data_IF_167385412942
#
_entry.id   IF_167385412942
#
_cell.length_a   1.000
_cell.length_b   1.000
_cell.length_c   1.000
_cell.angle_alpha   90.00
_cell.angle_beta   90.00
_cell.angle_gamma   90.00
#
_symmetry.space_group_name_H-M   'P 1'
#
loop_
_entity.id
_entity.type
_entity.pdbx_description
1 polymer ?
#
# COMPACT_ATOMS: atom_id res chain seq x y z
N UNK A 1 27.18 2.73 22.93
CA UNK A 1 26.98 2.66 21.77
C UNK A 1 25.08 1.33 22.48
N UNK A 2 24.57 1.66 22.72
CA UNK A 2 23.44 0.57 23.29
C UNK A 2 22.56 0.00 22.18
N UNK A 3 23.12 -1.51 21.75
CA UNK A 3 22.24 -1.94 20.73
C UNK A 3 20.83 -1.89 20.84
N UNK A 4 19.89 -1.29 20.20
CA UNK A 4 18.89 -0.87 19.82
C UNK A 4 17.88 -2.59 20.19
N UNK A 5 17.02 -2.26 20.80
CA UNK A 5 16.71 -4.06 20.99
C UNK A 5 15.62 -3.68 20.12
N UNK A 6 16.04 -4.85 19.14
CA UNK A 6 14.85 -4.99 18.03
C UNK A 6 13.42 -5.37 18.32
N UNK A 7 12.25 -4.49 18.15
CA UNK A 7 11.47 -4.92 18.32
C UNK A 7 10.44 -6.31 18.29
N UNK A 8 10.38 -6.99 19.06
CA UNK A 8 9.39 -8.57 19.02
C UNK A 8 8.28 -8.42 17.72
N UNK A 9 8.38 -9.83 17.37
CA UNK A 9 7.69 -9.90 16.41
C UNK A 9 6.40 -8.78 15.85
N UNK A 10 5.88 -8.75 15.27
CA UNK A 10 4.86 -7.44 15.00
C UNK A 10 3.48 -8.20 15.39
N UNK A 11 3.19 -9.81 14.84
CA UNK A 11 2.31 -10.74 15.00
C UNK A 11 2.84 -12.03 15.69
N UNK A 12 2.12 -12.05 16.83
CA UNK A 12 2.11 -13.08 18.13
C UNK A 12 1.82 -14.31 17.60
N UNK A 13 0.73 -14.21 16.91
CA UNK A 13 -0.39 -15.49 16.36
C UNK A 13 -0.51 -14.43 14.77
N UNK A 14 -0.77 -15.38 13.62
CA UNK A 14 -1.21 -15.20 12.28
C UNK A 14 -2.80 -14.85 12.91
N UNK A 15 -3.58 -15.95 14.11
CA UNK A 15 -4.88 -15.19 14.63
C UNK A 15 -5.38 -13.88 15.05
N UNK A 16 -4.10 -13.52 15.48
CA UNK A 16 -4.48 -12.51 15.93
C UNK A 16 -4.44 -10.81 15.05
N UNK A 17 -3.75 -11.78 13.85
CA UNK A 17 -4.32 -10.38 12.70
C UNK A 17 -6.24 -10.51 12.11
N UNK A 18 -6.77 -9.89 12.92
CA UNK A 18 -8.02 -10.16 12.95
C UNK A 18 -8.15 -8.52 11.99
N UNK A 19 -8.33 -8.83 10.77
CA UNK A 19 -8.78 -7.96 9.76
C UNK A 19 -9.49 -6.67 10.60
N UNK A 20 -8.65 -5.87 10.61
CA UNK A 20 -9.30 -4.36 10.83
C UNK A 20 -10.99 -4.27 11.79
N UNK A 21 -10.75 -4.12 12.93
CA UNK A 21 -11.57 -4.56 13.99
C UNK A 21 -13.18 -5.49 12.96
N UNK A 22 -13.74 -6.25 13.57
CA UNK A 22 -15.02 -7.12 13.20
C UNK A 22 -16.03 -6.15 12.75
N UNK A 23 -15.70 -4.83 12.34
CA UNK A 23 -16.78 -4.36 12.05
C UNK A 23 -16.32 -3.25 10.45
N UNK A 24 -15.58 -3.19 10.42
CA UNK A 24 -14.87 -1.97 9.12
C UNK A 24 -13.83 -2.39 8.58
N UNK A 25 -14.16 -3.38 8.15
CA UNK A 25 -13.89 -3.84 6.48
C UNK A 25 -14.40 -4.82 6.03
N UNK A 26 -14.76 -4.58 5.31
CA UNK A 26 -15.34 -5.23 4.12
C UNK A 26 -14.75 -4.75 3.57
N UNK A 27 -13.30 -5.51 3.25
CA UNK A 27 -12.56 -5.94 1.54
C UNK A 27 -13.45 -6.46 1.50
N UNK A 28 -13.98 -6.42 -0.01
CA UNK A 28 -14.55 -7.56 -0.41
C UNK A 28 -13.29 -8.45 -1.45
N UNK A 29 -12.95 -9.29 -0.77
CA UNK A 29 -12.05 -10.68 -1.52
C UNK A 29 -12.81 -10.54 -3.04
N UNK A 30 -13.89 -10.54 -3.36
CA UNK A 30 -14.57 -9.84 -4.82
C UNK A 30 -14.10 -8.90 -5.21
N UNK A 31 -13.31 -7.81 -5.01
CA UNK A 31 -12.67 -6.66 -5.49
C UNK A 31 -11.45 -6.87 -6.03
N UNK A 32 -10.96 -7.26 -4.65
CA UNK A 32 -9.25 -7.48 -5.11
C UNK A 32 -8.94 -8.43 -6.47
N UNK A 33 -9.92 -9.45 -6.94
CA UNK A 33 -10.30 -10.69 -8.23
C UNK A 33 -10.75 -9.38 -9.21
N UNK A 34 -11.72 -8.62 -8.67
CA UNK A 34 -12.40 -7.83 -9.68
C UNK A 34 -11.82 -6.61 -9.84
N UNK A 35 -10.72 -6.22 -8.98
CA UNK A 35 -9.28 -5.12 -9.03
C UNK A 35 -8.18 -5.30 -10.68
N UNK A 36 -8.56 -6.82 -10.73
CA UNK A 36 -7.70 -6.64 -11.45
C UNK A 36 -8.36 -6.60 -12.95
N UNK A 37 -9.38 -7.11 -13.25
CA UNK A 37 -10.17 -6.67 -14.03
C UNK A 37 -10.61 -5.18 -13.97
N UNK A 38 -10.38 -4.62 -13.02
CA UNK A 38 -10.54 -2.80 -13.07
C UNK A 38 -9.82 -1.91 -12.87
N UNK A 39 -8.60 -2.29 -13.15
CA UNK A 39 -7.25 -1.74 -13.30
C UNK A 39 -7.33 -1.41 -15.23
N UNK A 40 -8.23 -2.00 -15.86
CA UNK A 40 -8.53 -1.37 -17.47
C UNK A 40 -9.51 -0.33 -17.79
N UNK A 41 -10.75 -0.28 -16.64
CA UNK A 41 -12.15 0.33 -16.47
C UNK A 41 -11.03 1.84 -15.90
N UNK A 42 -9.97 1.94 -14.84
CA UNK A 42 -9.35 2.91 -14.37
C UNK A 42 -8.89 4.22 -15.09
N UNK A 43 -8.49 4.13 -16.16
CA UNK A 43 -7.92 4.92 -17.45
C UNK A 43 -8.65 5.45 -18.21
N UNK A 44 -9.69 4.59 -18.42
CA UNK A 44 -10.99 5.93 -19.14
C UNK A 44 -11.86 6.61 -18.38
N UNK A 45 -11.74 6.71 -17.27
CA UNK A 45 -12.42 7.62 -16.29
C UNK A 45 -12.00 9.09 -16.34
N UNK A 46 -11.26 9.60 -16.65
CA UNK A 46 -10.42 11.14 -16.86
C UNK A 46 -10.65 12.16 -16.08
N UNK A 47 -12.07 11.94 -16.19
CA UNK A 47 -12.82 13.25 -14.78
C UNK A 47 -12.70 12.91 -13.54
N UNK A 48 -13.08 11.40 -13.10
CA UNK A 48 -13.41 11.00 -11.61
C UNK A 48 -12.28 11.01 -10.66
N UNK A 49 -11.37 11.05 -11.76
CA UNK A 49 -9.93 10.29 -10.72
C UNK A 49 -9.33 11.68 -10.14
N UNK A 50 -9.80 12.95 -10.35
CA UNK A 50 -9.29 14.01 -9.26
C UNK A 50 -9.67 14.45 -7.94
N UNK A 51 -11.04 13.42 -7.74
CA UNK A 51 -11.62 13.84 -6.34
C UNK A 51 -11.39 12.95 -6.07
N UNK A 52 -12.08 12.86 -4.17
CA UNK A 52 -12.11 12.05 -3.61
C UNK A 52 -12.69 11.37 -3.61
N UNK A 53 -12.61 9.72 -3.69
CA UNK A 53 -13.06 8.57 -3.37
C UNK A 53 -14.18 8.30 -2.19
N UNK A 54 -15.13 7.66 -2.62
CA UNK A 54 -16.13 7.27 -1.69
C UNK A 54 -16.56 6.25 -2.06
N UNK A 55 -16.57 4.79 -0.97
CA UNK A 55 -17.48 3.73 -1.07
C UNK A 55 -18.48 3.66 -0.84
N UNK A 56 -19.55 3.79 -2.36
CA UNK A 56 -21.31 3.74 -2.83
C UNK A 56 -21.09 5.39 -3.10
N UNK A 57 -22.39 6.19 -2.10
CA UNK A 57 -22.63 7.57 -2.18
C UNK A 57 -22.66 7.86 -1.37
N UNK A 58 -22.00 9.26 -1.94
CA UNK A 58 -21.20 10.65 -0.58
C UNK A 58 -22.24 10.32 0.19
N UNK A 59 -22.28 11.05 1.17
CA UNK A 59 -22.89 10.87 2.51
C UNK A 59 -24.07 12.52 1.92
N UNK A 60 -25.18 12.05 2.61
CA UNK A 60 -26.39 13.71 2.29
C UNK A 60 -25.69 13.92 3.79
N UNK A 61 -25.72 15.42 3.17
CA UNK A 61 -25.91 16.61 4.68
C UNK A 61 -26.90 16.62 5.14
N UNK A 62 -26.92 16.79 6.53
CA UNK A 62 -28.22 17.01 7.45
C UNK A 62 -28.92 18.28 6.62
N UNK A 63 -30.21 18.49 7.42
CA UNK A 63 -30.89 19.48 6.70
C UNK A 63 -30.65 21.00 6.79
N UNK A 64 -29.97 21.01 8.39
CA UNK A 64 -29.55 22.10 9.03
C UNK A 64 -28.31 22.09 9.35
N UNK A 65 -26.93 22.08 8.39
CA UNK A 65 -25.97 21.56 8.83
C UNK A 65 -25.55 23.11 9.36
N UNK A 66 -24.54 23.29 9.99
CA UNK A 66 -23.28 23.95 10.17
C UNK A 66 -22.91 24.76 9.45
N UNK A 67 -22.76 26.46 9.18
CA UNK A 67 -21.86 26.80 8.21
C UNK A 67 -20.66 26.57 8.03
N UNK A 68 -19.68 26.49 9.11
CA UNK A 68 -18.81 26.02 8.80
C UNK A 68 -18.61 24.24 8.04
N UNK A 69 -19.53 23.74 8.95
CA UNK A 69 -19.55 22.32 8.32
C UNK A 69 -20.47 21.88 7.01
N UNK A 70 -20.92 23.07 6.68
CA UNK A 70 -21.47 22.79 4.92
C UNK A 70 -20.61 23.56 3.95
N UNK A 71 -19.55 24.28 4.66
CA UNK A 71 -18.32 24.64 3.60
C UNK A 71 -17.37 24.05 3.67
N UNK A 72 -16.82 23.21 4.23
CA UNK A 72 -15.87 21.91 4.49
C UNK A 72 -16.32 20.75 4.35
N UNK A 73 -17.89 20.39 3.75
CA UNK A 73 -18.54 19.46 3.30
C UNK A 73 -18.27 19.81 1.40
N UNK A 74 -18.73 20.68 1.32
CA UNK A 74 -18.71 21.64 -0.50
C UNK A 74 -17.43 21.50 -0.79
N UNK A 75 -16.42 21.94 0.29
CA UNK A 75 -14.97 21.72 -0.12
C UNK A 75 -14.15 20.88 -0.65
N UNK A 76 -14.46 19.21 0.87
CA UNK A 76 -14.39 18.19 0.02
C UNK A 76 -14.92 17.43 -1.08
N UNK A 77 -16.45 16.90 -1.01
CA UNK A 77 -16.95 16.14 -1.85
C UNK A 77 -16.88 17.08 -3.40
N UNK A 78 -17.26 18.32 -3.36
CA UNK A 78 -17.48 19.10 -4.62
C UNK A 78 -16.56 19.61 -5.38
N UNK A 79 -15.28 19.57 -4.72
CA UNK A 79 -14.24 20.01 -5.38
C UNK A 79 -13.00 19.17 -5.70
N UNK A 80 -11.96 19.22 -6.63
CA UNK A 80 -10.80 18.66 -7.01
C UNK A 80 -9.86 19.42 -6.90
N UNK A 81 -9.88 21.09 -6.18
CA UNK A 81 -8.19 21.48 -5.99
C UNK A 81 -8.10 21.23 -4.41
N UNK A 82 -7.22 21.21 -3.98
CA UNK A 82 -6.35 21.47 -2.75
C UNK A 82 -6.62 22.62 -1.72
N UNK A 83 -6.61 23.37 -3.07
CA UNK A 83 -6.48 24.91 -2.37
C UNK A 83 -7.61 25.80 -1.38
N UNK A 84 -9.02 24.92 -2.07
CA UNK A 84 -10.17 25.31 -1.81
C UNK A 84 -10.19 24.43 -0.22
N UNK A 85 -9.60 23.43 -0.11
CA UNK A 85 -9.51 23.27 1.45
C UNK A 85 -8.65 23.68 2.36
N UNK A 86 -7.56 24.25 2.10
CA UNK A 86 -6.26 24.78 2.91
C UNK A 86 -6.97 26.16 3.07
N UNK A 87 -8.44 27.07 1.71
CA UNK A 87 -8.65 28.84 2.08
C UNK A 87 -10.15 28.22 3.58
N UNK A 88 -10.40 27.17 3.20
CA UNK A 88 -11.01 26.58 4.44
C UNK A 88 -10.73 26.41 5.38
N UNK A 89 -9.45 25.75 5.38
CA UNK A 89 -8.55 25.91 6.64
C UNK A 89 -8.07 26.79 7.47
N UNK A 90 -7.90 28.00 7.19
CA UNK A 90 -7.29 29.42 7.13
C UNK A 90 -8.65 30.30 7.66
N UNK A 91 -10.22 29.61 7.14
CA UNK A 91 -11.44 30.68 7.45
C UNK A 91 -11.69 30.16 8.82
N UNK A 92 -11.41 28.56 9.09
CA UNK A 92 -11.97 28.25 10.30
C UNK A 92 -11.18 27.15 11.01
N UNK A 93 -10.22 28.08 11.85
CA UNK A 93 -9.19 27.21 12.89
C UNK A 93 -9.62 26.27 13.45
N UNK A 94 -10.36 26.22 14.09
CA UNK A 94 -11.21 24.46 14.44
C UNK A 94 -11.17 23.41 13.91
N UNK A 95 -11.32 23.83 12.89
CA UNK A 95 -11.10 22.43 11.47
C UNK A 95 -10.06 22.53 10.32
N UNK A 96 -8.98 23.14 10.90
CA UNK A 96 -7.84 23.43 10.02
C UNK A 96 -7.15 22.22 10.25
N UNK A 97 -6.91 21.44 11.06
CA UNK A 97 -5.97 19.94 11.01
C UNK A 97 -7.36 19.21 9.77
N UNK A 98 -8.57 19.02 9.85
CA UNK A 98 -9.23 17.91 9.39
C UNK A 98 -9.01 18.67 7.59
N UNK A 99 -8.76 19.82 7.37
CA UNK A 99 -8.90 20.49 6.25
C UNK A 99 -7.68 20.14 5.21
N UNK A 100 -6.49 20.43 6.11
CA UNK A 100 -4.75 20.04 5.89
C UNK A 100 -5.11 18.20 5.29
N UNK A 101 -5.66 17.52 6.13
CA UNK A 101 -5.50 16.36 5.80
C UNK A 101 -6.23 15.64 4.79
N UNK A 102 -7.46 16.47 4.76
CA UNK A 102 -8.38 16.39 3.78
C UNK A 102 -7.60 16.58 2.30
N UNK A 103 -6.91 18.10 2.47
CA UNK A 103 -6.17 18.45 0.85
C UNK A 103 -4.85 17.77 1.05
N UNK A 104 -4.11 17.26 2.13
CA UNK A 104 -3.05 16.30 1.53
C UNK A 104 -3.61 14.93 1.03
N UNK A 105 -4.73 14.29 1.20
CA UNK A 105 -5.23 12.97 0.95
C UNK A 105 -5.54 13.06 -0.80
N UNK A 106 -6.17 14.35 -1.53
CA UNK A 106 -6.49 14.77 -2.60
C UNK A 106 -5.20 15.32 -3.03
N UNK A 107 -3.99 16.02 -3.00
CA UNK A 107 -2.99 16.03 -3.18
C UNK A 107 -1.87 14.42 -3.64
N UNK A 108 -2.04 13.73 -2.64
CA UNK A 108 -1.83 12.33 -2.74
C UNK A 108 -2.36 11.44 -3.87
N UNK A 109 -3.26 11.48 -3.96
CA UNK A 109 -4.36 10.85 -4.83
C UNK A 109 -3.72 11.54 -6.52
N UNK A 110 -3.71 12.84 -6.48
CA UNK A 110 -3.36 13.49 -7.75
C UNK A 110 -2.15 12.99 -8.16
N UNK A 111 -1.06 12.43 -7.24
CA UNK A 111 0.37 12.29 -7.37
C UNK A 111 1.26 13.57 -6.81
N UNK A 112 0.89 14.92 -6.53
CA UNK A 112 1.39 15.82 -5.99
C UNK A 112 2.24 15.13 -4.66
N UNK A 113 2.97 14.21 -4.60
CA UNK A 113 3.37 13.91 -3.36
C UNK A 113 4.23 14.57 -2.32
N UNK A 114 5.39 16.10 -2.96
CA UNK A 114 5.55 16.76 -2.45
C UNK A 114 5.10 17.52 -0.95
N UNK A 115 3.56 17.81 -2.06
CA UNK A 115 2.43 18.80 -1.22
C UNK A 115 1.62 17.77 -0.41
N UNK A 116 1.72 16.57 -1.02
CA UNK A 116 0.87 15.80 0.17
C UNK A 116 1.50 15.60 1.36
N UNK A 117 2.56 15.22 1.51
CA UNK A 117 3.89 15.28 2.58
C UNK A 117 3.58 16.79 3.26
N UNK A 118 3.49 17.85 3.21
CA UNK A 118 3.56 19.34 3.43
C UNK A 118 2.47 18.88 4.13
N UNK A 119 1.08 18.54 3.88
CA UNK A 119 -0.37 19.33 4.31
C UNK A 119 -0.71 18.09 4.99
N UNK A 120 -0.33 16.79 4.94
CA UNK A 120 -0.89 15.91 6.02
C UNK A 120 0.28 15.87 7.15
N UNK A 121 1.96 16.57 7.21
CA UNK A 121 1.90 16.50 8.26
C UNK A 121 1.48 17.62 9.02
N UNK A 122 1.53 19.21 8.00
CA UNK A 122 0.68 20.13 8.85
C UNK A 122 -0.63 19.27 9.69
N UNK A 123 -1.31 19.17 8.94
CA UNK A 123 -2.69 18.82 9.41
C UNK A 123 -2.59 17.78 10.70
N UNK A 124 -1.76 16.93 11.10
CA UNK A 124 -1.31 15.91 12.14
C UNK A 124 -1.32 16.59 13.15
N UNK A 125 -0.15 17.93 12.83
CA UNK A 125 0.30 18.00 13.69
C UNK A 125 -0.44 19.60 14.37
N UNK A 126 -1.95 19.50 14.18
CA UNK A 126 -2.85 20.58 14.26
C UNK A 126 -3.76 19.89 14.98
N UNK A 127 -4.68 20.56 16.49
CA UNK A 127 -5.30 19.83 17.21
C UNK A 127 -7.03 20.10 16.27
N UNK A 128 -8.07 19.31 16.06
CA UNK A 128 -9.25 19.50 15.32
C UNK A 128 -10.25 20.31 16.37
N UNK A 129 -11.02 20.91 17.03
CA UNK A 129 -12.37 20.86 17.66
C UNK A 129 -13.20 19.85 17.90
N UNK A 130 -14.24 19.95 18.81
CA UNK A 130 -15.27 18.26 18.67
C UNK A 130 -16.21 18.63 17.23
N UNK A 131 -16.46 19.62 17.09
CA UNK A 131 -17.06 19.49 16.15
C UNK A 131 -16.79 19.31 14.44
N UNK A 132 -14.92 19.24 14.63
CA UNK A 132 -14.80 18.32 13.37
C UNK A 132 -14.11 17.34 13.38
N UNK A 133 -14.25 16.42 14.52
CA UNK A 133 -14.11 15.33 14.86
C UNK A 133 -15.23 14.65 14.33
N UNK A 134 -16.68 15.21 15.18
CA UNK A 134 -17.62 14.88 15.02
C UNK A 134 -18.21 14.76 13.30
N UNK A 135 -17.74 15.80 12.28
CA UNK A 135 -18.07 15.82 11.48
C UNK A 135 -17.34 14.56 10.52
N UNK A 136 -15.61 14.34 11.10
CA UNK A 136 -15.45 13.40 10.22
C UNK A 136 -16.32 11.82 10.39
N UNK A 137 -16.37 11.82 11.92
CA UNK A 137 -17.01 10.68 11.94
C UNK A 137 -18.19 10.37 11.51
N UNK A 138 -19.47 11.69 10.96
CA UNK A 138 -20.30 11.36 10.56
C UNK A 138 -20.22 10.97 9.02
N UNK A 139 -19.22 11.63 8.50
CA UNK A 139 -19.50 12.12 6.72
C UNK A 139 -18.28 11.11 5.70
N UNK A 140 -17.11 11.27 6.93
CA UNK A 140 -15.48 10.90 6.23
C UNK A 140 -15.68 9.18 6.24
N UNK A 141 -16.58 8.63 6.59
CA UNK A 141 -16.16 7.30 7.52
C UNK A 141 -16.40 6.09 5.65
N UNK A 142 -16.73 6.82 4.76
CA UNK A 142 -16.83 6.00 3.79
C UNK A 142 -15.94 7.05 2.64
N UNK A 143 -15.17 7.78 2.55
CA UNK A 143 -14.03 8.06 2.13
C UNK A 143 -13.14 6.95 1.89
N UNK A 144 -12.42 6.77 1.12
CA UNK A 144 -11.77 6.41 0.65
C UNK A 144 -10.11 6.50 0.33
N UNK A 145 -8.85 6.14 0.16
CA UNK A 145 -8.26 6.11 -0.27
C UNK A 145 -7.15 5.16 -0.54
N UNK A 146 -6.88 4.96 -1.64
CA UNK A 146 -5.74 3.91 -2.14
C UNK A 146 -4.24 4.33 -2.18
N UNK A 147 -3.55 3.35 -1.68
CA UNK A 147 -2.19 3.64 -1.00
C UNK A 147 -1.47 2.72 -2.19
N UNK A 148 -0.51 2.67 -2.48
CA UNK A 148 0.24 1.59 -2.88
C UNK A 148 1.42 1.39 -1.13
N UNK A 149 1.39 0.36 -0.76
CA UNK A 149 1.68 0.06 0.09
C UNK A 149 3.08 -1.25 0.20
N UNK A 150 3.17 -1.26 -1.15
CA UNK A 150 4.08 -2.45 -1.99
C UNK A 150 4.07 -2.13 -3.39
N UNK A 151 5.22 -2.22 -3.89
CA UNK A 151 5.87 -2.42 -5.47
C UNK A 151 4.42 -3.34 -6.07
N UNK A 152 3.60 -2.18 -6.66
CA UNK A 152 2.15 -3.06 -7.32
C UNK A 152 1.15 -3.41 -6.13
N UNK A 153 1.18 -3.23 -5.47
CA UNK A 153 0.32 -3.19 -4.47
C UNK A 153 -0.22 -2.36 -3.64
N UNK A 154 -1.25 -2.60 -4.26
CA UNK A 154 -2.52 -0.80 -4.13
C UNK A 154 -3.54 -1.50 -3.28
N UNK A 155 -3.81 -1.05 -1.55
CA UNK A 155 -4.66 -1.36 -1.15
C UNK A 155 -5.70 0.04 -0.42
N UNK A 156 -6.89 -0.46 -0.89
CA UNK A 156 -8.11 0.83 -0.61
C UNK A 156 -8.06 0.95 0.88
N UNK A 157 -8.42 1.81 1.83
CA UNK A 157 -8.05 2.23 3.30
C UNK A 157 -9.05 3.20 3.55
N UNK A 158 -10.13 2.75 4.10
CA UNK A 158 -11.40 3.51 4.73
C UNK A 158 -10.64 4.99 5.29
N UNK A 159 -11.49 6.46 5.68
CA UNK A 159 -10.42 6.95 6.27
C UNK A 159 -10.27 7.05 7.85
N UNK A 160 -9.15 6.90 8.31
CA UNK A 160 -9.25 6.86 9.43
C UNK A 160 -7.37 7.32 9.63
N UNK A 161 -7.16 7.53 11.02
CA UNK A 161 -5.16 7.35 11.17
C UNK A 161 -4.28 6.43 10.40
N UNK A 162 -5.10 5.02 9.93
CA UNK A 162 -4.16 4.43 9.75
C UNK A 162 -3.91 4.84 7.69
N UNK A 163 -5.26 5.20 7.24
CA UNK A 163 -5.36 5.73 5.61
C UNK A 163 -4.39 7.29 5.63
N UNK A 164 -4.09 7.90 6.69
CA UNK A 164 -3.52 9.12 6.76
C UNK A 164 -2.07 8.98 6.60
N UNK A 165 -1.73 8.02 7.63
CA UNK A 165 -0.34 7.62 7.60
C UNK A 165 0.34 6.98 6.71
N UNK A 166 -0.71 6.04 6.10
CA UNK A 166 0.02 5.03 4.84
C UNK A 166 0.02 5.78 3.49
N UNK A 167 -0.54 7.24 3.65
CA UNK A 167 -0.58 8.38 1.84
C UNK A 167 0.69 9.08 2.52
N UNK A 168 0.69 9.60 3.97
CA UNK A 168 1.87 10.36 4.17
C UNK A 168 3.23 9.24 4.05
N UNK A 169 3.24 7.94 4.01
CA UNK A 169 4.55 6.94 3.98
C UNK A 169 5.17 6.67 3.00
N UNK A 170 3.71 6.76 2.28
CA UNK A 170 3.78 6.44 0.33
C UNK A 170 4.65 7.45 -0.36
N UNK A 171 3.84 8.77 0.04
CA UNK A 171 4.25 10.21 -0.59
C UNK A 171 5.40 10.34 0.44
N UNK A 172 6.03 9.85 1.70
CA UNK A 172 7.50 9.77 1.78
C UNK A 172 8.17 9.03 0.88
N UNK A 173 8.14 8.11 0.50
CA UNK A 173 8.74 7.16 -0.36
C UNK A 173 9.11 7.60 -1.54
N UNK A 174 7.94 8.36 -2.43
CA UNK A 174 7.91 8.53 -3.58
C UNK A 174 8.67 10.14 -3.37
N UNK A 175 8.97 10.88 -2.57
CA UNK A 175 9.71 11.69 -2.27
C UNK A 175 11.51 11.60 -2.06
N UNK A 176 11.94 10.02 -1.60
CA UNK A 176 12.86 9.60 -1.65
C UNK A 176 13.61 9.45 -0.04
N UNK A 177 12.30 10.06 0.58
CA UNK A 177 12.70 10.13 2.05
C UNK A 177 12.27 8.75 2.79
N UNK A 178 12.49 7.91 2.33
CA UNK A 178 12.11 6.16 2.85
C UNK A 178 12.58 5.52 4.13
N UNK A 179 13.44 6.51 5.16
CA UNK A 179 13.55 6.57 6.41
C UNK A 179 12.45 6.94 7.21
N UNK A 180 12.04 8.28 6.96
CA UNK A 180 10.81 8.90 7.37
C UNK A 180 9.67 8.44 7.17
N UNK A 181 9.66 8.06 5.90
CA UNK A 181 8.52 6.44 5.76
C UNK A 181 8.37 5.71 6.45
N UNK A 182 9.35 5.09 6.78
CA UNK A 182 9.11 3.74 7.92
C UNK A 182 8.81 4.05 9.06
N UNK A 183 9.45 5.44 9.26
CA UNK A 183 9.11 6.30 11.07
C UNK A 183 7.65 6.59 11.19
N UNK A 184 6.97 7.28 10.49
CA UNK A 184 5.39 7.46 10.19
C UNK A 184 4.98 6.15 10.37
N UNK A 185 4.89 5.47 10.17
CA UNK A 185 4.19 3.95 10.04
C UNK A 185 4.30 3.33 11.34
N UNK A 186 5.43 3.90 12.22
CA UNK A 186 5.97 3.17 13.60
C UNK A 186 4.72 3.34 14.47
N UNK A 187 4.26 4.37 14.64
CA UNK A 187 2.81 4.73 15.34
C UNK A 187 1.42 4.20 15.08
N UNK A 188 1.22 3.42 14.05
CA UNK A 188 0.08 2.24 13.30
C UNK A 188 -0.19 1.20 14.62
N UNK A 189 -1.39 0.87 15.04
CA UNK A 189 -1.18 -0.43 15.18
C UNK A 189 -0.92 -1.53 14.05
N UNK A 190 -0.67 -2.92 14.59
CA UNK A 190 -0.21 -3.63 13.65
C UNK A 190 -1.68 -3.76 12.54
N UNK A 191 -1.47 -3.62 11.58
CA UNK A 191 -2.71 -3.94 10.81
C UNK A 191 -1.69 -4.83 9.39
N UNK A 192 -2.41 -5.30 8.39
CA UNK A 192 -1.71 -5.97 7.36
C UNK A 192 -1.30 -5.65 6.46
N UNK A 193 -2.12 -3.76 5.64
CA UNK A 193 -1.63 -3.06 5.15
C UNK A 193 -0.31 -2.21 5.63
N UNK A 194 -0.35 -1.69 6.76
CA UNK A 194 0.58 -1.27 7.99
C UNK A 194 2.05 -1.61 7.59
N UNK A 195 1.94 -3.35 8.03
CA UNK A 195 3.02 -4.55 8.00
C UNK A 195 3.70 -4.77 6.74
N UNK A 196 2.91 -4.26 5.71
CA UNK A 196 3.28 -5.06 4.29
C UNK A 196 4.31 -3.72 3.82
N UNK A 197 3.90 -2.43 4.32
CA UNK A 197 4.60 -1.04 3.92
C UNK A 197 5.93 -0.80 4.80
N UNK A 198 5.31 -1.49 6.00
CA UNK A 198 6.84 -1.16 7.24
C UNK A 198 7.92 -2.43 6.37
N UNK A 199 7.19 -3.61 5.91
CA UNK A 199 8.23 -4.63 5.86
C UNK A 199 9.07 -3.98 4.01
N UNK A 200 8.43 -3.83 3.44
CA UNK A 200 8.76 -3.32 1.87
C UNK A 200 9.39 -2.72 2.60
N UNK A 201 9.72 -1.11 2.88
CA UNK A 201 10.35 0.02 3.37
C UNK A 201 11.56 -0.39 3.98
N UNK A 202 11.67 -1.47 5.13
CA UNK A 202 12.79 -1.91 5.68
C UNK A 202 13.40 -2.81 4.35
N UNK A 203 12.97 -3.84 3.70
CA UNK A 203 13.31 -4.31 2.65
C UNK A 203 13.89 -3.43 1.95
N UNK A 204 13.88 -2.31 1.42
CA UNK A 204 14.49 -1.22 0.60
C UNK A 204 15.09 -0.82 1.31
N UNK A 205 15.40 -0.33 2.73
CA UNK A 205 16.36 0.24 3.47
C UNK A 205 17.31 -1.02 4.05
N UNK A 206 17.50 -1.99 3.42
CA UNK A 206 18.26 -3.17 3.49
C UNK A 206 18.26 -3.73 4.96
N UNK A 207 17.21 -3.63 5.83
CA UNK A 207 17.07 -3.84 6.84
C UNK A 207 16.33 -5.37 7.38
N UNK A 208 17.19 -6.68 6.94
CA UNK A 208 16.39 -7.43 6.35
C UNK A 208 16.15 -8.49 7.63
N UNK A 209 16.60 -8.43 8.75
CA UNK A 209 16.64 -8.73 10.03
C UNK A 209 15.31 -8.18 10.40
N UNK A 210 15.18 -6.91 10.45
CA UNK A 210 13.77 -6.68 11.04
C UNK A 210 12.67 -6.93 10.04
N UNK A 211 12.79 -7.66 8.88
CA UNK A 211 11.52 -8.02 8.21
C UNK A 211 11.15 -8.90 8.76
N UNK A 212 12.48 -10.34 8.86
CA UNK A 212 12.74 -11.89 9.09
C UNK A 212 11.95 -11.64 10.53
N UNK A 213 12.28 -10.94 11.43
CA UNK A 213 11.83 -11.05 12.72
C UNK A 213 9.90 -10.47 12.97
N UNK A 214 9.82 -9.30 12.42
CA UNK A 214 8.18 -8.71 12.17
C UNK A 214 7.13 -9.91 11.61
N UNK A 215 7.69 -10.15 10.36
CA UNK A 215 7.11 -11.36 10.17
C UNK A 215 6.88 -13.05 10.15
N UNK A 216 7.60 -13.06 11.38
CA UNK A 216 7.79 -14.58 11.88
C UNK A 216 6.30 -14.97 12.47
N UNK A 217 6.07 -16.30 11.87
CA UNK A 217 4.98 -16.88 12.46
C UNK A 217 3.89 -16.41 11.10
N UNK A 218 4.27 -15.97 10.27
CA UNK A 218 3.01 -15.76 9.61
C UNK A 218 2.98 -16.58 8.14
N UNK A 219 1.04 -16.97 8.20
CA UNK A 219 0.59 -17.65 7.25
C UNK A 219 0.06 -16.79 6.56
N UNK A 220 -0.46 -17.91 4.89
CA UNK A 220 -1.01 -17.26 3.88
C UNK A 220 -2.46 -16.90 4.10
N UNK A 221 -2.83 -16.11 4.95
CA UNK A 221 -4.78 -16.05 4.84
C UNK A 221 -4.96 -15.53 3.56
N UNK A 222 -4.79 -14.45 3.15
CA UNK A 222 -4.72 -13.28 1.74
C UNK A 222 -3.50 -12.79 0.58
N UNK A 223 -4.21 -12.34 -0.25
CA UNK A 223 -3.14 -12.13 -1.11
C UNK A 223 -2.37 -11.00 -0.14
N UNK A 224 -2.91 -10.08 0.86
CA UNK A 224 -1.69 -8.88 1.62
C UNK A 224 -0.41 -9.85 2.44
N UNK A 225 -1.30 -11.24 3.03
CA UNK A 225 -0.44 -12.06 3.57
C UNK A 225 0.48 -12.78 2.78
N UNK A 226 0.05 -12.82 1.36
CA UNK A 226 0.90 -13.46 0.21
C UNK A 226 2.43 -12.72 0.26
N UNK A 227 2.01 -11.77 -0.12
CA UNK A 227 3.00 -10.24 -0.83
C UNK A 227 4.15 -10.16 0.33
N UNK A 228 3.45 -10.15 1.84
CA UNK A 228 4.13 -10.07 3.27
C UNK A 228 5.15 -11.37 3.61
N UNK A 229 4.64 -12.34 2.78
CA UNK A 229 5.42 -13.71 2.84
C UNK A 229 6.79 -13.56 1.31
N UNK A 230 6.54 -12.40 0.25
CA UNK A 230 6.94 -12.61 -0.39
C UNK A 230 8.42 -11.50 -0.31
N UNK A 231 7.83 -10.27 0.61
CA UNK A 231 9.16 -9.55 1.16
C UNK A 231 10.06 -10.54 2.28
N UNK A 232 9.28 -11.23 3.06
CA UNK A 232 9.77 -12.29 4.08
C UNK A 232 10.86 -12.88 3.21
N UNK A 233 10.27 -13.65 2.34
CA UNK A 233 11.57 -14.80 1.66
C UNK A 233 12.34 -13.85 0.75
N UNK A 234 12.47 -12.51 0.52
CA UNK A 234 13.52 -11.92 -0.15
C UNK A 234 14.59 -11.54 1.03
N UNK A 235 14.16 -10.98 2.39
CA UNK A 235 14.60 -10.46 3.21
C UNK A 235 16.18 -11.81 4.00
N UNK A 236 15.18 -12.79 3.93
CA UNK A 236 15.66 -14.21 3.73
C UNK A 236 16.74 -14.60 3.27
N UNK A 237 16.37 -14.75 2.07
CA UNK A 237 17.48 -14.77 1.31
C UNK A 237 18.64 -14.05 1.22
N UNK A 238 18.41 -12.54 1.05
CA UNK A 238 19.65 -11.77 1.69
C UNK A 238 20.27 -12.26 2.83
N UNK A 239 19.49 -12.70 3.86
CA UNK A 239 20.27 -12.98 4.78
C UNK A 239 20.92 -13.83 4.90
N UNK A 240 21.31 -15.07 3.82
CA UNK A 240 21.62 -16.61 3.15
C UNK A 240 20.90 -17.49 4.22
N UNK A 241 19.54 -17.48 4.55
CA UNK A 241 18.52 -18.25 5.47
C UNK A 241 17.53 -18.63 4.60
N UNK A 242 18.32 -19.59 3.47
CA UNK A 242 17.69 -20.36 2.47
C UNK A 242 16.52 -21.24 2.62
N UNK A 243 17.07 -21.91 3.60
CA UNK A 243 15.56 -23.24 3.87
C UNK A 243 14.17 -22.36 4.36
N UNK A 244 14.61 -21.47 4.92
CA UNK A 244 13.45 -20.56 5.76
C UNK A 244 12.82 -19.54 4.88
N UNK A 245 13.90 -18.96 3.73
CA UNK A 245 13.06 -18.26 2.39
C UNK A 245 12.36 -19.38 1.52
N UNK A 246 12.65 -21.15 1.51
CA UNK A 246 12.22 -21.63 0.68
C UNK A 246 10.78 -22.03 1.44
N UNK A 247 10.53 -22.10 2.74
CA UNK A 247 9.50 -22.36 3.63
C UNK A 247 8.34 -21.14 3.46
N UNK A 248 8.86 -20.37 3.14
CA UNK A 248 7.72 -18.48 2.73
C UNK A 248 6.89 -18.97 1.45
N UNK A 249 7.72 -18.90 0.42
CA UNK A 249 7.83 -19.63 -0.82
C UNK A 249 6.78 -20.42 -0.86
N UNK A 250 6.70 -21.10 -0.34
CA UNK A 250 5.95 -22.79 -0.30
C UNK A 250 4.88 -22.26 0.27
N UNK A 251 4.26 -21.88 1.34
CA UNK A 251 3.46 -21.00 1.79
C UNK A 251 2.58 -20.10 1.05
N UNK A 252 3.27 -19.66 0.54
CA UNK A 252 2.77 -18.61 -0.85
C UNK A 252 1.95 -19.36 -1.57
N UNK A 253 2.72 -20.56 -2.29
CA UNK A 253 2.44 -21.06 -3.56
C UNK A 253 0.78 -22.29 -3.07
N UNK A 254 1.43 -22.59 -1.60
CA UNK A 254 -0.09 -23.44 -1.17
C UNK A 254 -1.53 -23.01 -1.66
N UNK A 255 -1.75 -21.71 -1.09
CA UNK A 255 -2.82 -21.15 -1.05
C UNK A 255 -3.42 -21.36 -2.75
N UNK A 256 -4.00 -22.10 -3.18
CA UNK A 256 -4.81 -22.03 -4.40
C UNK A 256 -5.23 -20.77 -5.01
N UNK A 257 -6.05 -19.68 -3.86
CA UNK A 257 -6.67 -18.46 -4.49
C UNK A 257 -5.91 -17.17 -4.42
N UNK A 258 -4.35 -17.81 -4.07
CA UNK A 258 -3.48 -16.30 -4.17
C UNK A 258 -3.44 -15.82 -5.73
N UNK A 259 -3.35 -14.66 -6.21
CA UNK A 259 -3.57 -14.15 -7.50
C UNK A 259 -2.45 -14.63 -8.40
N UNK A 260 -2.64 -14.77 -9.44
CA UNK A 260 -1.51 -15.12 -10.35
C UNK A 260 -0.40 -14.35 -10.28
N UNK A 261 -0.28 -13.01 -10.31
CA UNK A 261 0.62 -12.11 -10.36
C UNK A 261 1.89 -12.48 -8.82
N UNK A 262 1.02 -12.49 -7.75
CA UNK A 262 2.12 -13.25 -6.66
C UNK A 262 2.31 -14.47 -6.35
N UNK A 263 1.88 -15.07 -7.26
CA UNK A 263 2.31 -16.76 -7.56
C UNK A 263 3.56 -16.52 -8.51
N UNK A 264 3.44 -16.04 -9.66
CA UNK A 264 4.38 -15.71 -9.88
C UNK A 264 5.76 -15.24 -9.93
N UNK A 265 5.53 -14.19 -9.29
CA UNK A 265 6.40 -13.57 -8.42
C UNK A 265 7.17 -14.60 -7.31
N UNK A 266 6.90 -15.65 -6.83
CA UNK A 266 7.04 -16.54 -5.62
C UNK A 266 7.82 -17.82 -6.59
N UNK A 267 7.27 -18.30 -7.52
CA UNK A 267 8.24 -18.58 -8.98
C UNK A 267 9.29 -18.21 -8.77
N UNK A 268 9.36 -17.13 -9.66
CA UNK A 268 10.75 -16.56 -9.22
C UNK A 268 11.77 -15.80 -8.50
N UNK A 269 11.25 -15.90 -7.17
CA UNK A 269 12.08 -15.52 -5.88
C UNK A 269 12.39 -17.50 -5.78
N UNK A 270 11.90 -18.38 -5.94
CA UNK A 270 12.13 -19.97 -5.69
C UNK A 270 13.38 -19.73 -6.65
N UNK A 271 12.81 -19.70 -8.01
CA UNK A 271 14.32 -20.03 -9.29
C UNK A 271 15.31 -18.95 -8.52
N UNK A 272 14.91 -18.16 -8.04
CA UNK A 272 16.69 -17.22 -7.99
C UNK A 272 17.09 -17.89 -6.29
N UNK A 273 16.30 -18.21 -5.84
CA UNK A 273 17.05 -19.18 -4.31
C UNK A 273 17.19 -20.46 -4.53
N UNK A 274 16.79 -21.16 -5.64
CA UNK A 274 18.02 -22.46 -6.04
C UNK A 274 18.88 -22.02 -6.89
N UNK A 275 19.42 -21.03 -7.56
CA UNK A 275 20.70 -20.62 -7.67
C UNK A 275 21.25 -20.11 -6.92
N UNK A 276 21.31 -19.48 -6.51
CA UNK A 276 22.12 -19.10 -5.11
C UNK A 276 22.28 -20.15 -4.15
N UNK A 277 21.66 -21.24 -4.05
CA UNK A 277 22.30 -22.47 -3.74
C UNK A 277 22.85 -23.60 -3.88
N UNK A 278 22.62 -23.20 -5.37
CA UNK A 278 23.76 -24.24 -6.81
C UNK A 278 24.80 -23.71 -6.73
N UNK A 279 24.74 -22.30 -6.34
CA UNK A 279 26.60 -21.47 -6.63
C UNK A 279 27.48 -21.92 -5.66
N UNK A 280 26.74 -23.00 -4.55
CA UNK A 280 27.34 -23.29 -3.35
C UNK A 280 27.90 -24.66 -3.47
N UNK A 281 27.45 -25.60 -4.63
CA UNK A 281 27.12 -26.72 -4.64
C UNK A 281 27.19 -27.52 -5.99
N UNK A 282 27.46 -26.71 -7.51
CA UNK A 282 26.72 -27.32 -8.29
C UNK A 282 28.11 -26.86 -9.70
N UNK A 283 28.81 -28.23 -9.53
CA UNK A 283 29.59 -28.11 -10.92
C UNK A 283 29.40 -26.81 -11.49
N UNK A 284 30.53 -26.34 -12.13
CA UNK A 284 30.31 -25.08 -13.50
C UNK A 284 29.96 -25.15 -14.48
N UNK A 285 29.58 -26.63 -14.86
CA UNK A 285 29.29 -26.68 -16.19
C UNK A 285 27.01 -26.88 -15.55
N UNK A 286 26.80 -27.32 -14.60
CA UNK A 286 25.23 -26.95 -14.21
C UNK A 286 24.90 -25.87 -13.70
N UNK A 287 25.88 -25.02 -13.59
CA UNK A 287 25.46 -23.92 -13.17
C UNK A 287 25.28 -22.85 -14.36
N UNK A 288 26.31 -23.30 -15.61
CA UNK A 288 25.87 -21.85 -16.49
C UNK A 288 24.87 -22.80 -17.65
N UNK A 289 24.25 -23.54 -17.19
CA UNK A 289 22.87 -24.22 -17.75
C UNK A 289 21.62 -23.78 -17.38
N UNK A 290 21.84 -23.85 -15.65
CA UNK A 290 20.88 -22.98 -15.10
C UNK A 290 20.63 -21.50 -15.47
N UNK A 291 21.78 -20.57 -15.52
CA UNK A 291 21.61 -19.60 -15.33
C UNK A 291 21.36 -19.19 -16.98
N UNK A 292 21.83 -19.84 -18.03
CA UNK A 292 21.03 -19.82 -19.03
C UNK A 292 19.51 -19.96 -19.35
N UNK A 293 19.07 -20.95 -18.39
CA UNK A 293 17.84 -21.16 -18.67
C UNK A 293 16.68 -20.01 -18.20
N UNK A 294 17.31 -19.59 -16.70
CA UNK A 294 16.87 -17.99 -16.31
C UNK A 294 16.73 -17.11 -16.91
N UNK A 295 18.33 -16.97 -17.38
CA UNK A 295 18.61 -15.41 -18.78
C UNK A 295 17.10 -15.82 -19.90
N UNK A 296 17.18 -16.75 -20.12
CA UNK A 296 15.59 -16.62 -21.27
C UNK A 296 14.48 -16.61 -20.80
N UNK A 297 14.07 -16.96 -19.24
CA UNK A 297 12.93 -16.85 -18.78
C UNK A 297 12.56 -15.14 -18.49
N UNK A 298 13.88 -14.36 -18.23
CA UNK A 298 13.57 -12.82 -17.59
C UNK A 298 13.33 -12.14 -19.46
N UNK A 299 14.17 -12.96 -20.04
CA UNK A 299 14.09 -12.58 -21.72
C UNK A 299 12.12 -12.24 -21.92
N UNK A 300 12.04 -13.70 -21.91
CA UNK A 300 10.31 -14.01 -21.98
C UNK A 300 9.77 -12.84 -21.26
N UNK A 301 9.77 -12.79 -20.15
CA UNK A 301 9.04 -12.04 -19.02
C UNK A 301 8.75 -10.78 -19.33
N UNK A 302 10.49 -10.07 -19.99
CA UNK A 302 10.44 -8.81 -20.62
C UNK A 302 9.50 -8.63 -22.20
N UNK A 303 9.96 -9.27 -22.65
CA UNK A 303 8.97 -9.52 -24.18
C UNK A 303 7.33 -9.89 -23.97
N UNK A 304 7.12 -10.22 -22.80
CA UNK A 304 5.78 -10.43 -22.62
C UNK A 304 5.15 -9.24 -21.58
N UNK A 305 5.69 -8.33 -20.80
CA UNK A 305 5.41 -7.45 -20.83
C UNK A 305 5.44 -5.85 -21.63
N UNK A 306 6.67 -5.89 -22.07
CA UNK A 306 6.51 -5.14 -23.38
C UNK A 306 5.74 -5.35 -24.36
N UNK A 307 5.13 -6.54 -24.80
CA UNK A 307 3.97 -7.13 -25.67
C UNK A 307 2.69 -6.26 -25.31
N UNK A 308 2.15 -6.66 -23.60
CA UNK A 308 1.46 -6.12 -23.09
C UNK A 308 1.29 -4.46 -23.00
N UNK A 309 2.18 -3.50 -22.82
CA UNK A 309 2.29 -2.41 -23.10
C UNK A 309 2.08 -2.23 -24.23
N UNK A 310 2.58 -2.32 -25.23
CA UNK A 310 2.34 -2.23 -27.00
C UNK A 310 0.71 -2.63 -27.23
N UNK A 311 -0.19 -3.59 -26.47
CA UNK A 311 -1.05 -4.05 -27.16
C UNK A 311 -2.19 -2.82 -25.80
N UNK A 312 -1.57 -2.06 -24.93
CA UNK A 312 -2.21 -1.02 -24.72
C UNK A 312 -2.50 -0.20 -25.39
N UNK A 313 -0.83 0.55 -25.72
CA UNK A 313 -0.64 1.49 -26.66
C UNK A 313 -1.77 2.03 -27.80
N UNK A 314 -2.18 0.47 -28.50
CA UNK A 314 -2.52 0.05 -29.82
C UNK A 314 -4.17 0.39 -29.30
N UNK A 315 -4.89 -0.31 -28.29
CA UNK A 315 -6.15 0.05 -27.77
C UNK A 315 -6.26 1.40 -28.00
N UNK A 316 -5.32 2.45 -27.36
CA UNK A 316 -5.81 3.77 -27.17
C UNK A 316 -5.98 4.61 -27.82
N UNK A 317 -5.09 3.65 -29.36
CA UNK A 317 -5.13 4.35 -30.70
C UNK A 317 -6.06 4.28 -31.26
N UNK A 318 -6.74 2.80 -31.41
CA UNK A 318 -8.05 2.43 -32.07
C UNK A 318 -9.17 2.82 -31.23
N UNK A 319 -9.33 3.81 -30.09
CA UNK A 319 -10.14 4.17 -29.69
C UNK A 319 -10.72 5.19 -30.01
N UNK A 320 -9.82 6.06 -30.67
CA UNK A 320 -10.49 7.59 -31.51
C UNK A 320 -11.22 7.10 -33.10
#
# INVERSE_FOLDING_TARGET
>A
MTAGQIPGPIFRDSRDLTPFGAGQVRTPVKEIAEGVGGLIHGVLGGRDSARISVDGSVPRLRLLPGKTAKAVYDAIFANTDPNRLIAAAREYPGWAGLCYVMAGLLAHKQGGYLRAVELLQRGLSIRNDDDANQFAASYLTRVVTRVEVAERVEVPVLFSEESVFLALSHSLRETGQTEAALEALTMLPPSLPTALARCALAYTLGRDQEVAVWTEGLLNADDLSAALLLVRARSLRRLGAHEQAQRALKEVLRRRRTSMALRNDALTDRALLVLDNGRKSLNPRDWRRRRAELETFEVIRKDVQERRLWEQEWKELDGD
#
